data_IF_261882565348
#
_entry.id   IF_261882565348
#
_cell.length_a   1.000
_cell.length_b   1.000
_cell.length_c   1.000
_cell.angle_alpha   90.00
_cell.angle_beta   90.00
_cell.angle_gamma   90.00
#
_symmetry.space_group_name_H-M   'P 1'
#
loop_
_entity.id
_entity.type
_entity.pdbx_description
1 polymer ?
#
# COMPACT_ATOMS: atom_id res chain seq x y z
N UNK A 1 10.03 4.31 -1.76
CA UNK A 1 8.70 3.62 -1.24
C UNK A 1 8.94 3.32 0.33
N UNK A 2 7.96 3.87 0.96
CA UNK A 2 7.96 3.84 2.04
C UNK A 2 8.10 2.17 2.32
N UNK A 3 8.83 2.00 3.80
CA UNK A 3 9.35 0.08 3.15
C UNK A 3 9.04 0.36 4.72
N UNK A 4 8.95 -1.15 5.08
CA UNK A 4 8.10 -1.50 6.33
C UNK A 4 9.20 -0.86 7.94
N UNK A 5 10.57 -0.80 7.61
CA UNK A 5 11.29 0.00 8.36
C UNK A 5 11.13 1.79 8.74
N UNK A 6 10.69 2.08 7.78
CA UNK A 6 9.99 3.31 7.76
C UNK A 6 8.94 3.72 8.57
N UNK A 7 7.91 2.48 8.31
CA UNK A 7 6.63 2.17 9.09
C UNK A 7 6.99 2.12 10.62
N UNK A 8 8.28 1.29 11.36
CA UNK A 8 8.60 0.90 12.42
C UNK A 8 9.27 2.11 13.01
N UNK A 9 9.93 3.03 12.26
CA UNK A 9 9.98 4.27 12.82
C UNK A 9 9.38 5.04 12.99
N UNK A 10 8.25 5.17 12.17
CA UNK A 10 6.91 6.20 12.43
C UNK A 10 6.03 5.45 13.69
N UNK A 11 6.15 4.45 13.75
CA UNK A 11 5.21 4.03 14.81
C UNK A 11 6.03 4.09 16.47
N UNK A 12 7.10 4.16 16.50
CA UNK A 12 8.30 4.38 17.72
C UNK A 12 7.81 5.91 17.72
N UNK A 13 8.01 6.76 16.72
CA UNK A 13 7.58 8.02 16.89
C UNK A 13 6.67 8.22 17.96
N UNK A 14 5.55 8.04 17.41
CA UNK A 14 4.26 7.55 17.70
C UNK A 14 4.24 7.50 19.09
N UNK A 15 5.13 6.46 19.76
CA UNK A 15 4.93 5.75 21.25
C UNK A 15 5.68 7.20 21.83
N UNK A 16 6.53 7.61 21.28
CA UNK A 16 7.35 8.63 21.99
C UNK A 16 6.43 10.01 22.13
N UNK A 17 5.39 10.68 21.16
CA UNK A 17 4.76 11.27 21.30
C UNK A 17 3.54 11.04 22.78
N UNK A 18 2.82 9.96 22.21
CA UNK A 18 1.75 9.65 23.54
C UNK A 18 2.70 9.77 25.10
N UNK A 19 4.28 9.00 24.82
CA UNK A 19 3.94 9.25 26.18
C UNK A 19 4.70 10.22 26.57
N UNK A 20 5.14 11.17 26.21
CA UNK A 20 5.02 13.25 26.55
C UNK A 20 4.06 13.21 26.42
N UNK A 21 2.84 13.40 25.94
CA UNK A 21 1.13 13.41 26.21
C UNK A 21 1.27 13.15 27.66
N UNK A 22 1.57 12.02 27.85
CA UNK A 22 0.98 11.19 29.19
C UNK A 22 1.77 11.78 30.69
N UNK A 23 3.03 12.10 30.44
CA UNK A 23 3.95 12.99 31.42
C UNK A 23 3.65 14.19 31.38
N UNK A 24 2.98 15.02 30.49
CA UNK A 24 2.52 16.52 30.67
C UNK A 24 1.13 15.94 31.68
N UNK A 25 0.27 15.13 31.15
CA UNK A 25 -0.62 15.04 31.84
C UNK A 25 -0.54 14.55 33.19
N UNK A 26 0.21 13.96 33.73
CA UNK A 26 0.73 13.21 35.39
C UNK A 26 1.42 14.18 35.97
N UNK A 27 1.69 15.68 35.55
CA UNK A 27 3.17 15.85 36.13
C UNK A 27 2.38 17.17 37.04
N UNK A 28 1.14 17.15 36.93
CA UNK A 28 0.47 17.83 38.05
C UNK A 28 0.07 19.76 37.90
N UNK A 29 1.14 20.14 36.82
CA UNK A 29 1.19 21.20 36.25
C UNK A 29 1.37 21.57 34.87
N UNK A 30 -0.26 21.04 34.28
CA UNK A 30 -0.71 20.91 33.03
C UNK A 30 -0.37 21.79 32.04
N UNK A 31 0.74 22.10 31.07
CA UNK A 31 0.84 22.72 30.08
C UNK A 31 -0.19 22.48 29.35
N UNK A 32 -1.28 23.32 28.55
CA UNK A 32 -2.54 22.57 27.75
C UNK A 32 -2.15 23.66 26.12
N UNK A 33 -0.94 24.39 26.19
CA UNK A 33 -0.55 24.86 25.21
C UNK A 33 -0.14 23.54 24.46
N UNK A 34 0.78 22.99 25.03
CA UNK A 34 2.10 21.60 25.03
C UNK A 34 0.85 21.00 24.45
N UNK A 35 0.10 20.38 25.06
CA UNK A 35 -1.10 19.30 25.24
C UNK A 35 -1.65 19.28 23.81
N UNK A 36 -1.99 21.11 22.98
CA UNK A 36 -2.89 20.63 22.07
C UNK A 36 -1.71 20.89 20.77
N UNK A 37 -0.32 21.07 21.11
CA UNK A 37 0.81 20.92 20.32
C UNK A 37 0.62 19.49 19.86
N UNK A 38 1.45 18.63 21.20
CA UNK A 38 1.29 17.49 21.19
C UNK A 38 0.20 16.56 20.23
N UNK A 39 -0.98 16.68 20.64
CA UNK A 39 -1.95 16.18 20.54
C UNK A 39 -2.64 16.00 18.32
N UNK A 40 -2.03 17.77 17.94
CA UNK A 40 -2.19 18.06 16.58
C UNK A 40 -0.81 17.02 15.90
N UNK A 41 0.93 16.97 16.57
CA UNK A 41 1.89 16.05 16.37
C UNK A 41 1.09 14.24 15.77
N UNK A 42 0.57 14.31 17.07
CA UNK A 42 0.21 12.66 17.11
C UNK A 42 -1.36 12.64 15.64
N UNK A 43 -1.69 13.65 15.75
CA UNK A 43 -2.52 13.43 14.26
C UNK A 43 -1.99 12.96 13.41
N UNK A 44 -0.90 14.24 12.93
CA UNK A 44 0.01 14.17 11.98
C UNK A 44 0.63 12.74 11.55
N UNK A 45 1.58 11.97 12.26
CA UNK A 45 1.95 10.82 12.61
C UNK A 45 0.82 9.75 11.92
N UNK A 46 -0.35 10.07 12.90
CA UNK A 46 -1.19 8.77 12.73
C UNK A 46 -1.82 8.97 11.14
N UNK A 47 -1.81 9.83 10.63
CA UNK A 47 -1.91 9.65 8.82
C UNK A 47 -1.12 9.64 8.09
N UNK A 48 0.34 9.96 8.55
CA UNK A 48 1.76 9.01 8.17
C UNK A 48 1.80 7.86 7.83
N UNK A 49 0.83 7.27 9.46
CA UNK A 49 1.72 6.02 9.75
C UNK A 49 0.13 4.91 8.75
N UNK A 50 -0.95 5.27 8.20
CA UNK A 50 -2.11 4.66 7.78
C UNK A 50 -2.15 5.22 6.13
N UNK A 51 -1.33 6.23 5.88
CA UNK A 51 -0.90 6.37 4.37
C UNK A 51 -0.12 5.12 4.00
N UNK A 52 1.21 4.97 4.87
CA UNK A 52 2.22 4.17 4.52
C UNK A 52 1.60 2.64 4.26
N UNK A 53 0.88 2.15 5.71
CA UNK A 53 0.33 0.66 5.28
C UNK A 53 -1.15 0.84 4.12
N UNK A 54 -1.41 1.61 3.90
CA UNK A 54 -2.58 1.80 2.50
C UNK A 54 -1.11 1.50 1.38
N UNK A 55 -0.39 2.28 1.22
CA UNK A 55 0.62 2.12 0.42
C UNK A 55 1.41 0.65 0.05
N UNK A 56 1.85 0.16 1.57
CA UNK A 56 2.29 -1.31 1.51
C UNK A 56 1.07 -1.78 0.84
N UNK A 57 0.00 -2.39 1.45
CA UNK A 57 -0.80 -2.94 1.42
C UNK A 57 -1.36 -3.27 -0.53
N UNK A 58 -1.71 -1.82 -1.18
CA UNK A 58 -1.90 -1.91 -2.53
C UNK A 58 -0.50 -2.55 -3.76
N UNK A 59 0.56 -2.21 -2.63
CA UNK A 59 1.91 -2.70 -3.58
C UNK A 59 2.08 -4.28 -3.48
N UNK A 60 1.03 -4.97 -2.00
CA UNK A 60 1.48 -6.30 -2.00
C UNK A 60 0.42 -6.71 -3.34
N UNK A 61 -0.97 -6.08 -3.00
CA UNK A 61 -2.03 -6.64 -3.89
C UNK A 61 -1.61 -6.76 -5.31
N UNK A 62 -1.02 -5.63 -5.80
CA UNK A 62 -0.51 -5.34 -7.04
C UNK A 62 1.07 -6.61 -7.55
N UNK A 63 1.12 -6.81 -6.48
CA UNK A 63 2.31 -7.97 -6.76
C UNK A 63 1.33 -9.13 -6.91
N UNK A 64 0.59 -9.65 -6.19
CA UNK A 64 -0.46 -10.72 -6.08
C UNK A 64 -1.11 -11.23 -7.07
N UNK A 65 -2.09 -9.50 -8.43
CA UNK A 65 -2.56 -9.83 -9.12
C UNK A 65 -1.48 -10.24 -10.50
N UNK A 66 -0.19 -9.63 -10.69
CA UNK A 66 0.58 -10.18 -11.12
C UNK A 66 0.79 -11.38 -11.44
N UNK A 67 0.84 -11.90 -10.03
CA UNK A 67 1.69 -13.51 -10.01
C UNK A 67 0.58 -14.62 -10.21
N UNK A 68 -1.10 -13.97 -9.77
CA UNK A 68 -2.01 -14.44 -10.30
C UNK A 68 -2.58 -14.95 -11.71
N UNK A 69 -2.53 -13.50 -12.13
CA UNK A 69 -2.63 -13.19 -14.08
C UNK A 69 -1.47 -13.62 -14.55
N UNK A 70 -0.68 -13.95 -14.35
CA UNK A 70 0.35 -14.65 -15.22
C UNK A 70 0.21 -16.05 -15.46
N UNK A 71 -0.77 -16.70 -14.99
CA UNK A 71 -1.37 -18.27 -15.13
C UNK A 71 -2.21 -17.99 -16.37
N UNK A 72 -2.67 -16.98 -17.36
CA UNK A 72 -3.26 -17.11 -18.41
C UNK A 72 -2.49 -16.59 -19.61
N UNK A 73 -2.15 -18.11 -20.15
CA UNK A 73 -2.28 -18.57 -22.04
C UNK A 73 -0.98 -17.70 -22.72
N UNK A 74 -0.18 -18.42 -22.24
CA UNK A 74 1.17 -18.67 -23.26
C UNK A 74 0.28 -19.90 -24.23
N UNK A 75 -0.53 -19.98 -25.42
CA UNK A 75 -0.92 -20.98 -25.79
C UNK A 75 -0.17 -20.40 -27.50
N UNK A 76 0.94 -21.12 -27.57
CA UNK A 76 1.96 -21.15 -28.62
C UNK A 76 0.90 -21.13 -29.91
N UNK A 77 1.20 -20.70 -30.62
CA UNK A 77 1.16 -20.53 -32.42
C UNK A 77 2.02 -22.05 -32.47
N UNK A 78 1.09 -22.99 -33.19
CA UNK A 78 1.48 -23.62 -34.97
C UNK A 78 0.51 -24.62 -35.33
N UNK A 79 0.03 -24.44 -35.79
CA UNK A 79 0.05 -25.61 -37.15
C UNK A 79 -0.96 -25.01 -37.79
N UNK A 80 -0.30 -24.88 -39.35
CA UNK A 80 -1.16 -24.66 -40.39
C UNK A 80 -1.59 -26.24 -40.98
N UNK A 81 -3.07 -25.95 -41.59
CA UNK A 81 -3.52 -26.99 -42.50
C UNK A 81 -4.46 -26.19 -43.10
N UNK A 82 -4.10 -26.21 -44.45
CA UNK A 82 -4.50 -26.34 -45.70
C UNK A 82 -6.17 -27.00 -46.46
N UNK A 83 -6.81 -26.53 -46.74
CA UNK A 83 -7.82 -26.75 -47.39
C UNK A 83 -8.05 -25.59 -48.82
N UNK A 84 -7.79 -25.93 -49.69
CA UNK A 84 -8.23 -26.06 -51.32
C UNK A 84 -9.40 -26.53 -51.39
N UNK A 85 -10.82 -25.79 -51.58
CA UNK A 85 -11.56 -26.08 -52.30
C UNK A 85 -12.17 -25.21 -53.04
N UNK A 86 -12.27 -25.32 -54.44
CA UNK A 86 -12.83 -25.09 -55.44
C UNK A 86 -14.28 -24.85 -55.00
N UNK A 87 -15.14 -23.38 -55.60
CA UNK A 87 -15.84 -23.05 -56.49
C UNK A 87 -16.55 -22.00 -57.41
N UNK A 88 -15.30 -21.46 -58.02
CA UNK A 88 -15.79 -20.80 -59.15
C UNK A 88 -16.61 -21.20 -59.85
N UNK A 89 -18.24 -20.60 -59.77
CA UNK A 89 -18.88 -20.94 -60.48
C UNK A 89 -19.53 -19.45 -61.58
N UNK A 90 -19.04 -18.80 -62.53
CA UNK A 90 -19.63 -18.36 -63.50
C UNK A 90 -20.73 -18.78 -64.07
N UNK A 91 -21.71 -17.82 -64.47
CA UNK A 91 -22.21 -17.88 -65.79
C UNK A 91 -23.59 -16.86 -65.30
#
# INVERSE_FOLDING_TARGET
MASLKDTEQLTGKLEDLVGQLRSELSNGNVDFQKVVSLADELSEQADGVAETFNSLNDTLMQGLDKVKGGRSRSSNRDSDAKSESKAATRS
#
